data_IF_713715892490
#
_entry.id   IF_713715892490
#
_cell.length_a   1.000
_cell.length_b   1.000
_cell.length_c   1.000
_cell.angle_alpha   90.00
_cell.angle_beta   90.00
_cell.angle_gamma   90.00
#
_symmetry.space_group_name_H-M   'P 1'
#
loop_
_entity.id
_entity.type
_entity.pdbx_description
1 polymer ?
#
# COMPACT_ATOMS: atom_id res chain seq x y z
N UNK A 1 3.43 -15.51 -13.77
CA UNK A 1 2.37 -14.50 -13.05
C UNK A 1 1.82 -13.73 -14.50
N UNK A 2 1.17 -13.94 -15.26
CA UNK A 2 -0.08 -13.46 -16.01
C UNK A 2 0.28 -11.90 -16.03
N UNK A 3 0.41 -10.70 -17.26
CA UNK A 3 0.00 -9.32 -16.92
C UNK A 3 -0.86 -8.84 -18.09
N UNK A 4 -2.12 -8.46 -17.73
CA UNK A 4 -3.48 -8.08 -18.24
C UNK A 4 -3.02 -6.69 -18.26
N UNK A 5 -4.15 -6.42 -19.47
CA UNK A 5 -4.35 -5.07 -19.63
C UNK A 5 -5.60 -4.70 -18.93
N UNK A 6 -5.85 -3.93 -18.02
CA UNK A 6 -7.04 -3.80 -17.69
C UNK A 6 -7.66 -2.14 -17.51
N UNK A 7 -8.29 -1.84 -17.91
CA UNK A 7 -8.81 0.02 -17.72
C UNK A 7 -7.04 0.55 -18.03
N UNK A 8 -6.57 0.35 -19.35
CA UNK A 8 -5.27 0.69 -20.27
C UNK A 8 -4.30 0.81 -19.01
N UNK A 9 -4.32 -0.17 -18.01
CA UNK A 9 -3.67 -0.60 -17.06
C UNK A 9 -2.47 -1.49 -17.29
N UNK A 10 -1.19 -1.65 -17.08
CA UNK A 10 -0.91 -3.36 -16.95
C UNK A 10 -1.06 -4.00 -15.67
N UNK A 11 -2.00 -5.33 -15.43
CA UNK A 11 -1.65 -5.67 -14.30
C UNK A 11 -1.10 -6.88 -14.23
N UNK A 12 -0.32 -7.32 -13.30
CA UNK A 12 0.51 -8.31 -12.96
C UNK A 12 -0.99 -9.32 -11.90
N UNK A 13 -1.39 -10.58 -12.46
CA UNK A 13 -2.00 -10.76 -11.43
C UNK A 13 -1.55 -12.64 -11.34
N UNK A 14 -1.84 -13.66 -10.00
CA UNK A 14 -0.82 -14.44 -9.44
C UNK A 14 -1.10 -16.02 -11.09
N UNK A 15 -2.32 -16.03 -11.34
CA UNK A 15 -2.63 -16.83 -11.84
C UNK A 15 -3.67 -16.20 -13.51
N UNK A 16 -4.09 -17.03 -14.20
CA UNK A 16 -5.15 -16.82 -15.22
C UNK A 16 -6.39 -16.23 -14.59
N UNK A 17 -7.21 -15.12 -14.36
CA UNK A 17 -8.11 -14.46 -13.82
C UNK A 17 -9.43 -15.07 -14.89
N UNK A 18 -10.40 -15.13 -13.74
CA UNK A 18 -11.68 -15.30 -14.61
C UNK A 18 -12.59 -13.97 -14.92
N UNK A 19 -12.82 -14.09 -15.67
CA UNK A 19 -13.71 -12.76 -16.38
C UNK A 19 -14.24 -12.05 -15.56
N UNK A 20 -14.99 -12.88 -14.52
CA UNK A 20 -15.70 -12.16 -13.16
C UNK A 20 -14.70 -10.91 -12.45
N UNK A 21 -13.35 -11.66 -12.06
CA UNK A 21 -12.38 -11.37 -11.32
C UNK A 21 -11.71 -9.94 -12.42
N UNK A 22 -11.92 -10.14 -13.83
CA UNK A 22 -11.13 -9.57 -14.70
C UNK A 22 -11.99 -7.89 -14.62
N UNK A 23 -13.57 -8.18 -14.50
CA UNK A 23 -14.50 -6.84 -14.89
C UNK A 23 -14.02 -6.71 -12.52
N UNK A 24 -14.26 -7.17 -12.04
CA UNK A 24 -14.25 -6.33 -10.85
C UNK A 24 -12.97 -5.69 -10.89
N UNK A 25 -11.84 -6.02 -11.36
CA UNK A 25 -10.35 -5.23 -11.20
C UNK A 25 -10.51 -4.39 -11.89
N UNK A 26 -11.25 -4.24 -13.34
CA UNK A 26 -11.56 -3.12 -14.17
C UNK A 26 -12.26 -1.65 -13.42
N UNK A 27 -13.57 -2.41 -12.51
CA UNK A 27 -14.49 -1.37 -11.62
C UNK A 27 -13.40 -0.60 -10.47
N UNK A 28 -12.74 -1.27 -9.78
CA UNK A 28 -11.44 -0.64 -8.76
C UNK A 28 -11.06 0.15 -9.90
N UNK A 29 -10.62 -0.02 -10.76
CA UNK A 29 -9.16 1.01 -11.37
C UNK A 29 -10.10 2.29 -12.29
N UNK A 30 -11.09 1.97 -12.79
CA UNK A 30 -12.24 2.89 -12.60
C UNK A 30 -12.65 3.92 -11.72
N UNK A 31 -12.92 3.57 -10.42
CA UNK A 31 -13.72 3.82 -9.28
C UNK A 31 -12.32 5.07 -9.06
N UNK A 32 -11.00 4.70 -8.96
CA UNK A 32 -9.64 5.37 -8.42
C UNK A 32 -9.36 6.10 -9.44
N UNK A 33 -9.48 6.30 -10.59
CA UNK A 33 -9.27 7.04 -11.69
C UNK A 33 -10.04 8.01 -12.30
N UNK A 34 -11.27 7.82 -11.58
CA UNK A 34 -12.67 8.92 -11.50
C UNK A 34 -12.62 9.57 -10.10
N UNK A 35 -11.72 9.05 -9.22
CA UNK A 35 -12.08 9.27 -7.68
C UNK A 35 -13.36 9.05 -6.83
N UNK A 36 -14.05 7.86 -7.45
CA UNK A 36 -15.34 8.18 -7.12
C UNK A 36 -15.30 6.76 -5.98
N UNK A 37 -16.44 6.88 -5.02
CA UNK A 37 -16.75 5.92 -4.06
C UNK A 37 -17.34 4.90 -5.07
N UNK A 38 -17.37 3.49 -4.71
CA UNK A 38 -17.47 1.86 -5.43
C UNK A 38 -17.90 1.29 -3.92
N UNK A 39 -19.13 0.78 -4.36
CA UNK A 39 -19.84 -0.58 -3.76
C UNK A 39 -19.83 -1.74 -4.80
N UNK A 40 -18.73 -2.64 -4.38
CA UNK A 40 -18.20 -3.78 -5.29
C UNK A 40 -18.74 -4.80 -4.75
N UNK A 41 -19.48 -5.65 -5.30
CA UNK A 41 -19.83 -7.13 -4.99
C UNK A 41 -19.15 -7.98 -5.56
N UNK A 42 -19.11 -9.58 -4.73
CA UNK A 42 -18.07 -10.36 -5.89
C UNK A 42 -19.01 -11.51 -4.65
N UNK A 43 -19.05 -12.82 -5.21
CA UNK A 43 -19.41 -13.79 -5.04
C UNK A 43 -18.13 -14.58 -3.64
N UNK A 44 -18.23 -15.20 -2.69
CA UNK A 44 -17.41 -15.67 -1.88
C UNK A 44 -16.50 -17.08 -2.29
N UNK A 45 -15.15 -16.84 -2.27
CA UNK A 45 -14.04 -18.19 -2.51
C UNK A 45 -14.16 -17.26 -4.11
N UNK A 46 -14.31 -16.28 -4.68
CA UNK A 46 -13.68 -15.71 -6.13
C UNK A 46 -12.12 -15.08 -5.91
N UNK A 47 -11.51 -14.88 -4.73
CA UNK A 47 -10.65 -14.25 -5.00
C UNK A 47 -10.48 -12.29 -4.52
N UNK A 48 -12.18 -11.83 -4.34
CA UNK A 48 -12.08 -10.93 -4.00
C UNK A 48 -10.86 -9.34 -3.60
N UNK A 49 -9.91 -10.25 -2.70
CA UNK A 49 -9.25 -9.59 -1.61
C UNK A 49 -8.08 -9.33 -2.38
N UNK A 50 -7.64 -10.62 -3.33
CA UNK A 50 -6.18 -10.89 -4.23
C UNK A 50 -6.83 -9.56 -5.32
N UNK A 51 -7.72 -9.71 -6.08
CA UNK A 51 -8.16 -8.89 -7.40
C UNK A 51 -8.27 -7.14 -6.87
N UNK A 52 -9.00 -6.95 -5.66
CA UNK A 52 -8.48 -5.47 -5.01
C UNK A 52 -7.30 -5.52 -4.67
N UNK A 53 -6.48 -5.88 -4.30
CA UNK A 53 -4.96 -5.62 -4.19
C UNK A 53 -4.10 -5.73 -5.55
N UNK A 54 -4.18 -6.35 -6.39
CA UNK A 54 -3.42 -6.08 -7.64
C UNK A 54 -4.24 -5.40 -8.08
N UNK A 55 -5.59 -4.79 -8.62
CA UNK A 55 -5.83 -3.80 -9.26
C UNK A 55 -5.06 -2.26 -8.53
N UNK A 56 -5.65 -2.43 -7.09
CA UNK A 56 -5.22 -0.63 -6.53
C UNK A 56 -3.77 -0.68 -6.45
N UNK A 57 -2.68 -1.77 -6.61
CA UNK A 57 -1.21 -1.71 -6.19
C UNK A 57 -0.63 -1.70 -7.88
N UNK A 58 -1.19 -2.13 -8.94
CA UNK A 58 -1.36 -2.22 -10.57
C UNK A 58 -1.18 -0.24 -10.76
N UNK A 59 -2.43 0.10 -10.37
CA UNK A 59 -3.00 1.67 -10.52
C UNK A 59 -1.82 2.39 -9.91
N UNK A 60 -1.86 2.42 -8.58
CA UNK A 60 -0.62 3.28 -7.75
C UNK A 60 1.07 2.99 -8.39
N UNK A 61 0.90 2.24 -8.85
CA UNK A 61 2.40 1.83 -9.47
C UNK A 61 2.64 2.38 -11.27
N UNK A 62 1.41 2.27 -11.68
CA UNK A 62 1.03 3.51 -12.87
C UNK A 62 1.08 4.68 -12.46
N UNK A 63 0.05 5.27 -11.47
CA UNK A 63 0.37 6.35 -10.88
C UNK A 63 1.84 7.26 -10.57
N UNK A 64 2.48 6.38 -10.24
CA UNK A 64 4.01 6.79 -9.69
C UNK A 64 4.76 7.16 -11.27
N UNK A 65 4.81 6.25 -12.08
CA UNK A 65 5.56 5.70 -13.45
C UNK A 65 5.06 7.26 -14.30
N UNK A 66 3.83 7.54 -14.05
CA UNK A 66 3.43 8.48 -14.47
C UNK A 66 4.12 9.85 -14.11
N UNK A 67 4.10 10.39 -12.90
CA UNK A 67 4.41 11.04 -11.92
C UNK A 67 6.29 11.37 -12.16
N UNK A 68 6.33 10.26 -12.45
CA UNK A 68 7.90 10.48 -12.79
C UNK A 68 8.57 10.69 -14.01
N UNK A 69 7.78 10.46 -15.26
CA UNK A 69 7.56 10.64 -16.82
C UNK A 69 7.43 12.16 -16.93
N UNK A 70 6.58 12.36 -16.20
CA UNK A 70 6.70 13.99 -16.31
C UNK A 70 7.41 14.97 -15.59
N UNK A 71 8.55 14.89 -14.56
CA UNK A 71 9.13 15.43 -14.18
C UNK A 71 10.53 14.88 -14.79
N UNK A 72 10.98 14.26 -15.20
CA UNK A 72 11.96 13.83 -16.32
C UNK A 72 11.83 14.44 -17.45
N UNK A 73 10.43 15.07 -18.13
CA UNK A 73 10.17 15.57 -19.50
C UNK A 73 11.99 16.95 -19.70
N UNK A 74 12.27 16.91 -20.11
CA UNK A 74 13.99 17.71 -20.66
C UNK A 74 12.79 19.10 -20.66
N UNK A 75 13.94 19.83 -19.33
CA UNK A 75 13.90 21.48 -19.48
C UNK A 75 14.77 21.61 -20.70
N UNK A 76 13.94 22.56 -22.26
CA UNK A 76 14.62 22.68 -22.74
C UNK A 76 15.56 23.42 -22.92
N UNK A 77 17.09 22.58 -22.95
CA UNK A 77 18.50 24.05 -22.74
C UNK A 77 18.65 24.25 -23.86
N UNK A 78 18.60 26.10 -22.52
CA UNK A 78 19.70 26.85 -23.32
C UNK A 78 21.27 26.83 -22.53
N UNK A 79 22.26 26.44 -23.78
CA UNK A 79 23.54 25.96 -24.10
C UNK A 79 24.10 27.12 -22.89
N UNK A 80 25.02 26.78 -22.02
CA UNK A 80 25.88 27.30 -21.96
C UNK A 80 27.05 26.07 -20.87
N UNK A 81 28.31 25.82 -21.80
CA UNK A 81 28.50 24.64 -21.43
C UNK A 81 29.65 25.01 -19.87
N UNK A 82 29.61 23.74 -18.90
CA UNK A 82 30.85 22.48 -18.60
C UNK A 82 30.28 21.79 -17.52
N UNK A 83 30.68 20.60 -17.62
CA UNK A 83 30.42 19.26 -17.32
C UNK A 83 31.01 19.00 -15.90
N UNK A 84 30.27 18.16 -15.50
CA UNK A 84 30.67 17.63 -14.02
C UNK A 84 29.95 16.46 -13.54
N UNK A 85 30.04 15.26 -13.21
CA UNK A 85 29.11 14.30 -12.94
C UNK A 85 28.70 14.24 -11.67
N UNK A 86 27.55 13.57 -10.78
CA UNK A 86 27.00 12.60 -9.87
C UNK A 86 27.27 13.30 -8.53
N UNK A 87 26.03 13.75 -7.57
CA UNK A 87 25.52 13.09 -6.67
C UNK A 87 24.15 14.40 -6.09
N UNK A 88 23.11 13.05 -5.80
CA UNK A 88 22.26 13.43 -4.81
C UNK A 88 20.96 13.87 -5.78
N UNK A 89 20.33 13.30 -6.11
CA UNK A 89 18.97 13.84 -6.37
C UNK A 89 17.33 13.47 -5.43
N UNK A 90 17.78 13.56 -4.44
CA UNK A 90 16.62 13.21 -3.57
C UNK A 90 15.62 14.11 -2.87
N UNK A 91 15.51 15.04 -3.87
CA UNK A 91 14.85 16.11 -3.82
C UNK A 91 13.51 15.98 -4.75
N UNK A 92 13.74 15.36 -5.69
CA UNK A 92 12.82 15.44 -6.38
C UNK A 92 11.76 14.21 -6.41
N UNK A 93 12.24 12.93 -5.94
CA UNK A 93 11.28 11.76 -4.94
C UNK A 93 10.47 12.53 -4.33
N UNK A 94 10.77 13.09 -2.94
CA UNK A 94 9.91 13.77 -2.19
C UNK A 94 8.79 14.41 -2.51
N UNK A 95 8.71 15.22 -3.83
CA UNK A 95 7.45 16.04 -4.39
C UNK A 95 6.89 14.68 -5.12
N UNK A 96 7.36 13.99 -5.74
CA UNK A 96 6.54 12.84 -6.33
C UNK A 96 5.82 11.96 -5.04
N UNK A 97 5.93 11.47 -3.98
CA UNK A 97 5.81 11.02 -3.07
C UNK A 97 4.40 11.51 -2.35
N UNK A 98 4.72 12.97 -2.68
CA UNK A 98 3.62 13.97 -2.00
C UNK A 98 2.24 13.54 -2.81
N UNK A 99 2.39 13.50 -4.09
CA UNK A 99 1.33 13.62 -5.20
C UNK A 99 0.72 12.20 -5.63
N UNK A 100 1.42 11.21 -4.75
CA UNK A 100 1.08 9.85 -4.94
C UNK A 100 0.09 9.23 -3.84
N UNK A 101 -1.39 8.60 -3.80
CA UNK A 101 -2.05 8.29 -2.72
C UNK A 101 -1.69 7.73 -2.04
N UNK A 102 -2.11 7.63 -1.33
CA UNK A 102 -1.62 6.49 0.05
C UNK A 102 -2.61 5.44 0.27
N UNK A 103 -2.56 3.88 0.06
CA UNK A 103 -3.53 2.98 0.09
C UNK A 103 -4.01 2.73 1.91
N UNK A 104 -4.79 2.51 2.01
CA UNK A 104 -5.48 2.17 3.50
C UNK A 104 -6.44 1.14 3.18
N UNK A 105 -6.22 -0.54 3.85
CA UNK A 105 -6.85 -1.62 4.08
C UNK A 105 -7.26 -1.44 5.48
N UNK A 106 -9.04 -1.83 5.29
CA UNK A 106 -9.65 -1.78 6.48
C UNK A 106 -10.11 -3.07 6.51
N UNK A 107 -9.96 -4.02 7.61
CA UNK A 107 -10.65 -4.75 7.55
C UNK A 107 -11.36 -5.31 9.50
N UNK A 108 -12.24 -6.51 9.09
CA UNK A 108 -13.00 -6.14 10.53
C UNK A 108 -12.39 -6.78 11.71
N UNK A 109 -11.67 -7.83 11.39
CA UNK A 109 -10.54 -8.80 12.55
C UNK A 109 -9.08 -8.49 11.72
N UNK A 110 -8.11 -9.21 12.98
CA UNK A 110 -6.87 -9.33 12.83
C UNK A 110 -6.41 -10.53 11.54
N UNK A 111 -7.56 -11.86 11.98
CA UNK A 111 -7.58 -12.75 11.59
C UNK A 111 -7.71 -12.43 9.85
N UNK A 112 -8.33 -11.70 9.31
CA UNK A 112 -9.03 -11.36 8.07
C UNK A 112 -7.43 -10.53 7.61
N UNK A 113 -7.06 -9.59 8.08
CA UNK A 113 -6.07 -8.93 8.21
C UNK A 113 -4.59 -9.68 7.61
N UNK A 114 -4.66 -10.41 8.52
CA UNK A 114 -3.39 -11.77 8.20
C UNK A 114 -3.66 -12.46 6.97
N UNK A 115 -5.21 -12.58 6.55
CA UNK A 115 -5.59 -13.41 5.27
C UNK A 115 -4.90 -12.22 4.02
N UNK A 116 -4.98 -11.22 4.37
CA UNK A 116 -5.01 -10.03 3.35
C UNK A 116 -3.65 -10.25 3.02
N UNK A 117 -2.73 -10.11 4.12
CA UNK A 117 -1.18 -10.08 4.36
C UNK A 117 -0.34 -11.18 3.77
N UNK A 118 -1.33 -12.23 3.72
CA UNK A 118 -0.44 -13.59 3.07
C UNK A 118 -1.07 -13.73 1.48
N UNK A 119 -2.72 -12.97 1.10
CA UNK A 119 -2.81 -12.87 -0.10
C UNK A 119 -1.59 -11.64 -0.85
N UNK A 120 -1.39 -10.74 -0.31
CA UNK A 120 -0.28 -9.60 -0.73
C UNK A 120 1.41 -10.17 -1.28
N UNK A 121 1.66 -11.10 -0.27
CA UNK A 121 2.59 -11.84 -0.27
C UNK A 121 2.82 -13.02 -1.51
N UNK A 122 1.31 -13.11 -2.09
CA UNK A 122 1.39 -14.24 -3.17
C UNK A 122 1.37 -13.01 -4.35
N UNK A 123 1.21 -11.65 -4.39
CA UNK A 123 1.26 -10.84 -5.81
C UNK A 123 2.94 -10.76 -6.06
N UNK A 124 2.74 -10.04 -7.42
CA UNK A 124 4.17 -9.36 -7.59
C UNK A 124 4.84 -8.18 -7.08
N UNK A 125 3.86 -7.38 -6.70
CA UNK A 125 3.54 -5.86 -5.77
C UNK A 125 4.83 -6.05 -4.65
N UNK A 126 5.53 -5.29 -4.08
CA UNK A 126 5.72 -5.20 -3.04
C UNK A 126 6.23 -3.66 -2.53
N UNK A 127 4.82 -2.87 -1.89
CA UNK A 127 4.68 -1.98 -1.69
C UNK A 127 5.49 -2.00 -0.18
N UNK A 128 5.39 -0.76 0.51
CA UNK A 128 6.29 -0.65 1.81
C UNK A 128 4.38 -0.80 2.45
N UNK A 129 5.19 -1.67 3.46
CA UNK A 129 3.45 -1.90 4.47
C UNK A 129 3.67 -1.13 5.95
N UNK A 130 2.76 -0.93 6.59
CA UNK A 130 2.59 -0.64 8.26
C UNK A 130 1.26 -1.71 8.46
N UNK A 131 1.23 -2.50 9.04
CA UNK A 131 -0.13 -3.21 10.31
C UNK A 131 -0.26 -2.56 11.42
N UNK A 132 -1.44 -1.97 11.56
CA UNK A 132 -1.98 -1.17 12.55
C UNK A 132 -2.56 -2.22 13.43
N UNK A 133 -2.53 -1.89 14.81
CA UNK A 133 -3.16 -2.92 15.36
C UNK A 133 -3.50 -2.44 16.77
N UNK A 134 -3.90 -3.47 17.72
CA UNK A 134 -4.17 -2.76 19.21
C UNK A 134 -3.14 -3.25 20.36
N UNK A 135 -2.89 -2.64 21.13
CA UNK A 135 -1.71 -3.05 21.87
C UNK A 135 -1.68 -4.24 22.41
N UNK A 136 -2.81 -5.08 22.27
CA UNK A 136 -3.01 -6.16 22.93
C UNK A 136 -2.04 -7.26 22.17
N UNK A 137 -2.05 -6.76 20.65
CA UNK A 137 -1.45 -7.71 19.41
C UNK A 137 0.20 -6.95 19.27
N UNK A 138 0.69 -5.86 19.63
CA UNK A 138 1.82 -5.05 19.42
C UNK A 138 2.40 -4.39 20.50
N UNK A 139 2.03 -4.89 21.94
CA UNK A 139 2.87 -4.55 22.73
C UNK A 139 3.99 -5.05 22.81
N UNK A 140 5.29 -4.46 23.34
CA UNK A 140 6.79 -5.07 23.12
C UNK A 140 7.17 -5.07 24.71
N UNK A 141 6.48 -4.86 25.48
CA UNK A 141 6.88 -4.12 27.16
C UNK A 141 5.97 -5.56 27.55
N UNK A 142 7.57 -6.62 28.39
CA UNK A 142 7.25 -7.50 28.52
C UNK A 142 5.74 -7.75 30.12
N UNK A 143 6.06 -6.81 31.00
CA UNK A 143 4.79 -6.89 31.69
C UNK A 143 3.62 -6.17 30.89
N UNK A 144 3.24 -4.94 30.28
CA UNK A 144 2.06 -4.43 29.98
C UNK A 144 1.41 -5.30 28.78
N UNK A 145 2.47 -6.19 27.75
CA UNK A 145 1.82 -7.01 27.18
C UNK A 145 0.81 -8.31 27.64
N UNK A 146 1.22 -9.03 29.28
CA UNK A 146 0.45 -9.76 29.82
C UNK A 146 -1.19 -9.19 30.17
N UNK A 147 -1.09 -8.10 30.09
CA UNK A 147 -2.66 -6.95 30.78
C UNK A 147 -3.37 -7.05 29.11
N UNK A 148 -4.70 -6.86 29.70
CA UNK A 148 -5.29 -6.49 28.34
C UNK A 148 -6.55 -5.55 28.90
N UNK A 149 -7.03 -5.15 27.82
CA UNK A 149 -8.31 -4.04 27.57
C UNK A 149 -8.02 -2.64 28.57
N UNK A 150 -8.66 -2.26 29.14
CA UNK A 150 -8.43 -0.84 29.88
C UNK A 150 -6.86 -0.88 30.52
N UNK A 151 -6.94 -2.27 31.41
CA UNK A 151 -5.79 -2.35 32.48
C UNK A 151 -4.89 -1.95 32.01
N UNK A 152 -4.34 -3.01 30.15
CA UNK A 152 -3.03 -2.53 29.48
C UNK A 152 -2.91 -1.00 28.92
N UNK A 153 -3.94 -0.60 28.56
CA UNK A 153 -4.02 0.97 28.44
C UNK A 153 -3.47 2.47 29.45
N UNK A 154 -3.91 1.52 30.54
CA UNK A 154 -3.33 2.53 31.76
C UNK A 154 -2.36 2.30 31.78
N UNK A 155 -1.70 0.95 32.20
CA UNK A 155 -0.44 0.93 32.58
C UNK A 155 0.61 1.47 31.34
N UNK A 156 0.32 0.91 30.19
CA UNK A 156 0.93 1.44 29.25
C UNK A 156 1.60 2.91 28.62
N UNK A 157 0.42 3.66 29.44
CA UNK A 157 0.45 5.03 29.55
C UNK A 157 0.99 5.76 30.75
N UNK A 158 1.26 4.84 31.61
CA UNK A 158 2.12 5.13 33.24
C UNK A 158 3.66 4.79 32.48
N UNK A 159 3.73 3.75 32.40
CA UNK A 159 5.20 3.14 32.07
C UNK A 159 5.80 4.04 30.64
N UNK A 160 5.10 4.65 29.49
CA UNK A 160 5.77 5.62 28.74
C UNK A 160 5.79 6.96 29.73
N UNK A 161 5.06 7.40 30.86
CA UNK A 161 5.48 8.74 31.35
C UNK A 161 6.20 8.65 32.32
N UNK A 162 6.90 7.12 32.97
CA UNK A 162 7.60 7.06 33.62
C UNK A 162 9.36 6.74 33.47
N UNK A 163 9.10 6.75 32.05
CA UNK A 163 10.01 6.62 30.89
C UNK A 163 10.71 4.81 31.10
N UNK A 164 9.53 4.19 31.63
CA UNK A 164 10.23 2.72 31.21
C UNK A 164 10.37 2.21 30.22
N UNK A 165 11.14 2.38 29.73
CA UNK A 165 10.92 1.68 28.04
C UNK A 165 12.28 0.13 28.21
N UNK A 166 11.34 -0.38 28.50
CA UNK A 166 11.55 -1.83 28.18
C UNK A 166 12.10 -1.99 26.79
N UNK A 167 13.11 -2.54 26.58
CA UNK A 167 13.58 -3.06 25.15
C UNK A 167 14.78 -3.67 25.57
N UNK A 168 14.48 -5.41 25.35
CA UNK A 168 15.37 -5.94 25.41
C UNK A 168 16.14 -6.24 24.07
#
# INVERSE_FOLDING_TARGET
MPTLQIGGIPVSFPFTPYDSQVVYMEKVIQSLEFKQNALLESPTGTGKTLCLLCATLAWRLHRLKQLRAASNKPKVQYETTTSKPDDTDDNDDQGVADKLPKIIYASRTHSQLKQVVKELKQTAYKPKVAILGSREHLCVHPEVSQMRGTQQNHTCRQAVRAQQYSVT
#
